data_IF_464787768584
#
_entry.id   IF_464787768584
#
_cell.length_a   1.000
_cell.length_b   1.000
_cell.length_c   1.000
_cell.angle_alpha   90.00
_cell.angle_beta   90.00
_cell.angle_gamma   90.00
#
_symmetry.space_group_name_H-M   'P 1'
#
loop_
_entity.id
_entity.type
_entity.pdbx_description
1 polymer ?
#
# COMPACT_ATOMS: atom_id res chain seq x y z
N UNK A 1 14.33 9.22 28.99
CA UNK A 1 15.29 8.72 27.54
C UNK A 1 14.80 7.16 26.97
N UNK A 2 14.60 7.02 25.96
CA UNK A 2 14.42 5.73 25.79
C UNK A 2 16.07 5.71 25.02
N UNK A 3 16.89 4.44 25.27
CA UNK A 3 18.28 4.16 24.34
C UNK A 3 17.63 4.25 23.06
N UNK A 4 18.47 4.85 22.11
CA UNK A 4 18.58 4.97 20.62
C UNK A 4 18.46 3.13 20.12
N UNK A 5 17.80 3.27 19.05
CA UNK A 5 17.41 1.60 18.67
C UNK A 5 18.79 0.98 17.78
N UNK A 6 19.11 -0.04 18.49
CA UNK A 6 20.52 -0.91 17.70
C UNK A 6 20.10 -1.42 16.55
N UNK A 7 21.08 -2.46 15.90
CA UNK A 7 20.07 -3.47 14.64
C UNK A 7 19.96 -4.90 15.48
N UNK A 8 20.55 -5.05 16.41
CA UNK A 8 20.66 -6.20 16.82
C UNK A 8 19.09 -6.40 18.20
N UNK A 9 18.61 -4.77 18.38
CA UNK A 9 17.10 -4.84 19.28
C UNK A 9 16.38 -4.90 18.44
N UNK A 10 16.65 -3.88 16.92
CA UNK A 10 15.72 -4.30 16.05
C UNK A 10 15.11 -5.61 15.59
N UNK A 11 16.13 -6.77 15.31
CA UNK A 11 16.59 -7.96 15.07
C UNK A 11 15.53 -8.89 16.02
N UNK A 12 16.01 -8.76 17.13
CA UNK A 12 15.36 -9.28 18.62
C UNK A 12 13.41 -9.31 18.55
N UNK A 13 13.58 -7.80 18.32
CA UNK A 13 11.99 -7.79 18.57
C UNK A 13 11.22 -7.68 17.17
N UNK A 14 11.96 -7.85 16.17
CA UNK A 14 11.33 -7.96 14.69
C UNK A 14 10.83 -9.87 15.00
N UNK A 15 12.01 -10.13 15.33
CA UNK A 15 11.73 -12.09 15.62
C UNK A 15 10.82 -12.25 16.67
N UNK A 16 10.48 -11.38 17.57
CA UNK A 16 9.44 -11.74 18.84
C UNK A 16 8.53 -11.92 17.87
N UNK A 17 8.42 -10.70 17.23
CA UNK A 17 7.04 -10.50 16.81
C UNK A 17 6.57 -11.52 15.89
N UNK A 18 7.60 -12.05 14.77
CA UNK A 18 7.41 -13.10 13.72
C UNK A 18 6.81 -14.68 14.17
N UNK A 19 7.54 -14.97 15.83
CA UNK A 19 6.82 -15.93 16.11
C UNK A 19 5.65 -15.97 16.54
N UNK A 20 4.94 -14.78 16.22
CA UNK A 20 3.27 -14.74 16.04
C UNK A 20 3.13 -15.43 14.98
N UNK A 21 2.12 -16.70 14.52
CA UNK A 21 2.10 -17.12 13.18
C UNK A 21 0.69 -15.64 12.45
N UNK A 22 1.09 -14.59 12.74
CA UNK A 22 0.16 -13.43 12.30
C UNK A 22 0.49 -12.79 11.13
N UNK A 23 -0.58 -13.03 9.97
CA UNK A 23 -0.24 -12.20 9.12
C UNK A 23 -0.24 -10.86 8.99
N UNK A 24 0.06 -9.98 8.37
CA UNK A 24 0.24 -8.26 8.26
C UNK A 24 0.19 -7.51 9.06
N UNK A 25 1.65 -8.45 9.49
CA UNK A 25 2.30 -6.99 10.95
C UNK A 25 3.09 -6.51 10.79
N UNK A 26 2.59 -5.05 11.05
CA UNK A 26 3.22 -3.90 11.64
C UNK A 26 4.36 -3.57 12.50
N UNK A 27 5.34 -3.55 13.00
CA UNK A 27 6.09 -2.87 13.68
C UNK A 27 6.84 -1.54 13.68
N UNK A 28 5.93 -0.84 14.79
CA UNK A 28 7.15 0.70 14.26
C UNK A 28 7.93 0.53 15.41
N UNK A 29 9.29 1.61 14.94
CA UNK A 29 10.81 1.80 15.97
C UNK A 29 10.90 3.22 16.03
N UNK A 30 10.59 3.85 16.53
CA UNK A 30 10.62 5.55 16.79
C UNK A 30 12.45 5.81 17.28
N UNK A 31 13.01 6.90 17.38
CA UNK A 31 14.10 7.27 17.19
C UNK A 31 15.58 6.65 16.51
N UNK A 32 14.64 6.37 15.45
CA UNK A 32 16.32 5.56 14.23
C UNK A 32 16.48 6.22 13.43
N UNK A 33 17.88 6.45 14.06
CA UNK A 33 18.62 7.38 12.77
C UNK A 33 18.89 7.00 11.21
N UNK A 34 18.90 7.34 10.27
CA UNK A 34 19.48 7.06 9.11
C UNK A 34 20.16 5.72 8.73
N UNK A 35 20.96 5.95 9.31
CA UNK A 35 22.14 5.09 9.48
C UNK A 35 21.85 3.62 9.59
N UNK A 36 21.26 3.46 11.46
CA UNK A 36 20.56 2.54 11.43
C UNK A 36 19.75 1.71 10.70
N UNK A 37 18.65 2.50 10.38
CA UNK A 37 17.72 2.49 9.34
C UNK A 37 17.93 1.69 8.31
N UNK A 38 19.63 2.03 7.35
CA UNK A 38 20.15 1.63 6.25
C UNK A 38 20.86 0.20 6.90
N UNK A 39 21.09 -0.01 8.32
CA UNK A 39 21.52 -1.16 8.27
C UNK A 39 20.36 -2.28 8.31
N UNK A 40 18.96 -1.41 9.36
CA UNK A 40 18.13 -2.33 9.36
C UNK A 40 17.73 -3.33 7.92
N UNK A 41 17.36 -2.18 7.27
CA UNK A 41 16.94 -3.01 5.76
C UNK A 41 18.59 -3.94 5.10
N UNK A 42 19.49 -3.40 5.57
CA UNK A 42 20.57 -4.24 4.43
C UNK A 42 20.12 -5.70 5.20
N UNK A 43 19.98 -6.34 6.68
CA UNK A 43 19.35 -6.81 7.08
C UNK A 43 18.79 -7.78 6.78
N UNK A 44 17.33 -7.15 6.41
CA UNK A 44 15.87 -7.62 5.62
C UNK A 44 16.30 -8.27 4.62
N UNK A 45 16.80 -7.36 3.85
CA UNK A 45 17.16 -7.52 2.00
C UNK A 45 18.34 -8.78 1.79
N UNK A 46 19.18 -8.59 2.74
CA UNK A 46 20.57 -9.50 2.07
C UNK A 46 21.53 -10.13 3.55
N UNK A 47 20.60 -9.88 4.64
CA UNK A 47 21.11 -10.88 5.85
C UNK A 47 20.20 -12.62 6.65
N UNK A 48 20.10 -12.49 7.65
CA UNK A 48 19.87 -13.69 7.75
C UNK A 48 18.32 -13.82 7.88
N UNK A 49 17.15 -12.50 7.47
CA UNK A 49 16.06 -11.95 7.18
C UNK A 49 15.62 -12.35 5.99
N UNK A 50 17.02 -12.42 5.07
CA UNK A 50 16.21 -12.56 3.54
C UNK A 50 15.64 -13.52 3.02
N UNK A 51 14.58 -13.57 2.32
CA UNK A 51 13.61 -14.40 1.36
C UNK A 51 12.20 -14.35 2.29
N UNK A 52 12.37 -13.57 3.34
CA UNK A 52 10.97 -13.17 4.17
C UNK A 52 10.37 -11.99 3.29
N UNK A 53 9.05 -11.72 3.44
CA UNK A 53 7.94 -10.69 2.89
C UNK A 53 8.22 -9.43 3.85
N UNK A 54 9.07 -8.94 3.61
CA UNK A 54 8.86 -7.51 4.46
C UNK A 54 8.57 -6.21 3.54
N UNK A 55 7.79 -5.39 3.82
CA UNK A 55 8.06 -4.02 2.74
C UNK A 55 8.81 -2.80 4.22
N UNK A 56 9.76 -1.97 3.80
CA UNK A 56 10.51 -1.18 4.51
C UNK A 56 9.44 0.59 4.28
N UNK A 57 9.86 1.01 5.69
CA UNK A 57 9.31 2.36 5.31
C UNK A 57 10.45 3.17 6.41
N UNK A 58 11.02 3.83 6.00
CA UNK A 58 12.16 4.74 7.15
C UNK A 58 11.49 6.75 6.86
N UNK A 59 11.17 7.19 7.93
CA UNK A 59 10.22 8.48 8.01
C UNK A 59 11.38 9.40 8.81
N UNK A 60 12.91 10.15 7.81
CA UNK A 60 13.43 10.79 8.22
C UNK A 60 12.71 12.16 9.10
N UNK A 61 11.52 12.33 8.90
CA UNK A 61 10.49 13.50 9.39
C UNK A 61 10.97 13.49 10.87
N UNK A 62 10.30 12.42 11.38
CA UNK A 62 9.97 11.70 12.46
C UNK A 62 10.95 10.71 13.42
N UNK A 63 11.85 10.03 12.53
CA UNK A 63 12.96 9.54 12.75
C UNK A 63 12.36 7.92 13.20
N UNK A 64 11.08 7.49 12.24
CA UNK A 64 10.68 6.48 12.57
C UNK A 64 10.61 5.52 11.42
N UNK A 65 10.94 4.01 12.11
CA UNK A 65 10.84 2.66 10.74
C UNK A 65 9.81 1.99 11.29
N UNK A 66 9.20 1.61 10.15
CA UNK A 66 8.24 0.60 10.03
C UNK A 66 8.82 -0.28 9.11
N UNK A 67 8.07 -1.68 9.61
CA UNK A 67 8.59 -2.56 9.06
C UNK A 67 7.42 -3.70 9.05
N UNK A 68 6.67 -4.04 7.97
CA UNK A 68 5.34 -4.65 7.58
C UNK A 68 6.26 -5.88 6.90
N UNK A 69 5.77 -6.88 8.04
CA UNK A 69 5.38 -8.49 7.34
C UNK A 69 4.81 -8.72 7.47
N UNK A 70 4.78 -9.51 6.55
CA UNK A 70 4.05 -10.84 5.65
C UNK A 70 2.79 -10.61 5.20
N UNK A 71 2.33 -9.49 4.20
CA UNK A 71 1.15 -9.05 3.50
C UNK A 71 0.42 -10.68 3.09
N UNK A 72 -1.09 -10.47 3.80
CA UNK A 72 -1.91 -11.13 3.54
C UNK A 72 -2.22 -11.44 2.30
N UNK A 73 -3.16 -12.17 1.78
CA UNK A 73 -4.22 -12.35 0.36
C UNK A 73 -4.73 -11.09 0.67
N UNK A 74 -5.22 -10.85 1.83
CA UNK A 74 -6.47 -9.19 1.71
C UNK A 74 -5.55 -8.42 1.57
N UNK A 75 -4.48 -8.18 1.91
CA UNK A 75 -3.71 -6.99 1.60
C UNK A 75 -3.13 -7.24 -0.01
N UNK A 76 -3.02 -8.01 -0.51
CA UNK A 76 -2.14 -8.18 -1.64
C UNK A 76 -2.92 -7.81 -2.93
N UNK A 77 -4.41 -8.91 -2.24
CA UNK A 77 -5.98 -8.40 -2.93
C UNK A 77 -6.09 -7.17 -3.88
N UNK A 78 -5.82 -6.27 -3.68
CA UNK A 78 -6.22 -4.35 -3.30
C UNK A 78 -4.71 -4.33 -5.07
N UNK A 79 -3.97 -4.47 -4.67
CA UNK A 79 -2.65 -4.42 -5.98
C UNK A 79 -2.92 -5.29 -7.30
N UNK A 80 -3.71 -6.03 -7.09
CA UNK A 80 -4.01 -7.43 -7.87
C UNK A 80 -5.63 -6.72 -8.83
N UNK A 81 -6.35 -5.66 -8.10
CA UNK A 81 -7.78 -4.84 -8.04
C UNK A 81 -7.06 -3.99 -8.93
N UNK A 82 -6.03 -3.01 -8.87
CA UNK A 82 -5.55 -2.22 -9.60
C UNK A 82 -4.92 -2.73 -11.03
N UNK A 83 -4.23 -3.09 -10.92
CA UNK A 83 -4.01 -4.14 -12.11
C UNK A 83 -5.38 -4.56 -13.11
N UNK A 84 -6.11 -5.31 -12.52
CA UNK A 84 -7.19 -5.03 -13.62
C UNK A 84 -7.92 -4.42 -13.82
N UNK A 85 -8.10 -2.88 -12.62
CA UNK A 85 -8.76 -1.49 -13.09
C UNK A 85 -7.89 -1.06 -14.18
N UNK A 86 -6.30 -1.17 -14.32
CA UNK A 86 -5.61 -0.55 -15.52
C UNK A 86 -5.48 -1.41 -16.97
N UNK A 87 -5.43 -2.29 -17.01
CA UNK A 87 -6.51 -3.40 -18.01
C UNK A 87 -7.52 -2.82 -18.76
N UNK A 88 -8.27 -2.55 -17.92
CA UNK A 88 -9.74 -1.74 -18.43
C UNK A 88 -9.83 -0.70 -18.65
N UNK A 89 -8.83 0.23 -18.74
CA UNK A 89 -8.25 1.31 -18.94
C UNK A 89 -7.39 1.67 -20.11
N UNK A 90 -6.50 0.48 -20.58
CA UNK A 90 -6.14 0.35 -21.51
C UNK A 90 -6.39 0.48 -22.82
N UNK A 91 -7.95 0.32 -23.38
CA UNK A 91 -8.62 0.85 -24.25
C UNK A 91 -8.69 2.71 -24.99
N UNK A 92 -8.94 2.75 -23.32
CA UNK A 92 -8.98 4.83 -22.84
C UNK A 92 -7.57 5.55 -23.20
N UNK A 93 -6.24 4.48 -22.70
CA UNK A 93 -5.18 5.13 -23.04
C UNK A 93 -4.79 5.28 -24.74
N UNK A 94 -3.84 6.68 -24.66
CA UNK A 94 -2.79 6.76 -25.88
C UNK A 94 -2.29 5.35 -26.20
N UNK A 95 -2.02 4.85 -27.45
CA UNK A 95 -1.49 3.95 -27.93
C UNK A 95 0.07 3.46 -27.47
N UNK A 96 0.76 5.10 -27.49
CA UNK A 96 1.76 5.36 -26.86
C UNK A 96 2.11 4.33 -25.53
N UNK A 97 1.14 4.39 -24.87
CA UNK A 97 1.31 4.70 -23.11
C UNK A 97 2.20 2.89 -22.73
N UNK A 98 2.68 2.05 -23.23
CA UNK A 98 3.71 1.26 -23.26
C UNK A 98 4.67 2.16 -22.81
N UNK A 99 5.40 3.27 -23.88
CA UNK A 99 6.76 3.82 -23.67
C UNK A 99 6.57 4.89 -22.62
N UNK A 100 4.99 5.51 -22.41
CA UNK A 100 5.10 6.79 -21.60
C UNK A 100 4.66 6.29 -20.49
N UNK A 101 4.38 5.46 -19.72
CA UNK A 101 4.31 4.88 -18.46
C UNK A 101 4.95 3.22 -18.19
N UNK A 102 5.17 3.60 -16.85
CA UNK A 102 5.52 2.19 -16.29
C UNK A 102 4.72 1.91 -15.04
N UNK A 103 4.18 0.74 -15.28
CA UNK A 103 3.62 0.12 -13.90
C UNK A 103 5.07 -0.66 -12.84
N UNK A 104 4.32 0.03 -11.99
CA UNK A 104 5.78 -0.60 -10.99
C UNK A 104 4.89 -1.08 -9.65
N UNK A 105 5.50 -2.16 -9.49
CA UNK A 105 4.71 -3.10 -7.95
C UNK A 105 6.32 -2.91 -6.92
N UNK A 106 5.83 -2.37 -6.02
CA UNK A 106 7.17 -2.55 -4.73
C UNK A 106 8.29 -1.56 -5.17
N UNK A 107 8.82 -0.37 -6.19
CA UNK A 107 9.71 0.28 -6.19
C UNK A 107 10.23 0.84 -5.05
N UNK A 108 11.26 0.64 -4.62
CA UNK A 108 11.95 1.72 -3.12
C UNK A 108 12.44 3.18 -3.67
N UNK A 109 11.71 3.64 -3.18
CA UNK A 109 11.90 5.54 -3.44
C UNK A 109 12.62 6.08 -2.42
N UNK A 110 13.93 6.75 -2.15
CA UNK A 110 13.97 7.71 -1.49
C UNK A 110 14.52 9.23 -1.41
N UNK A 111 14.74 9.53 -2.84
CA UNK A 111 15.44 10.98 -3.04
C UNK A 111 14.16 12.11 -2.73
N UNK A 112 13.05 11.91 -1.39
CA UNK A 112 12.48 12.69 -0.91
C UNK A 112 12.65 14.34 -0.54
N UNK A 113 12.04 15.01 -1.22
CA UNK A 113 12.45 16.40 -0.41
C UNK A 113 11.77 16.82 1.06
N UNK A 114 12.38 18.22 1.62
CA UNK A 114 11.75 18.47 2.79
C UNK A 114 10.52 18.52 3.20
N UNK A 115 9.32 18.24 4.38
CA UNK A 115 10.23 17.94 5.63
C UNK A 115 10.65 16.23 5.32
N UNK A 116 10.38 15.48 4.54
CA UNK A 116 10.48 14.27 4.07
C UNK A 116 11.79 13.94 4.02
N UNK A 117 13.17 14.79 3.68
CA UNK A 117 14.51 14.01 3.09
C UNK A 117 14.99 13.12 3.77
N UNK A 118 15.76 12.09 2.93
CA UNK A 118 16.58 10.89 3.31
C UNK A 118 15.25 10.27 4.21
N UNK A 119 13.85 10.07 4.11
CA UNK A 119 12.79 8.90 4.18
C UNK A 119 12.95 8.07 2.95
N UNK A 120 12.51 6.75 3.28
CA UNK A 120 12.50 6.03 1.92
C UNK A 120 11.21 5.22 2.05
N UNK A 121 10.78 4.57 1.04
CA UNK A 121 9.24 3.96 0.55
C UNK A 121 9.09 3.10 -0.25
N UNK A 122 8.11 2.54 -0.24
CA UNK A 122 8.02 1.43 -1.06
C UNK A 122 6.59 1.42 -1.37
N UNK A 123 5.09 1.59 -2.36
CA UNK A 123 4.24 1.59 -2.40
C UNK A 123 3.66 0.17 -2.58
N UNK A 124 2.66 0.12 -2.44
CA UNK A 124 1.90 -1.27 -2.71
C UNK A 124 1.53 -1.89 -4.15
N UNK A 125 1.27 -0.13 -4.49
CA UNK A 125 1.24 -0.23 -6.02
C UNK A 125 1.16 1.18 -7.21
N UNK A 126 1.88 1.15 -7.69
CA UNK A 126 2.24 2.48 -8.18
C UNK A 126 1.96 2.84 -10.41
N UNK A 127 1.71 3.68 -10.73
CA UNK A 127 2.39 4.19 -12.27
C UNK A 127 3.03 5.48 -12.04
N UNK A 128 4.09 5.07 -12.71
CA UNK A 128 4.60 6.26 -13.13
C UNK A 128 5.38 6.66 -14.66
N UNK A 129 5.20 7.98 -14.91
CA UNK A 129 5.59 8.43 -16.53
C UNK A 129 6.84 7.78 -16.42
N UNK A 130 7.45 7.36 -17.73
CA UNK A 130 8.53 6.77 -18.24
C UNK A 130 9.77 7.54 -17.99
N UNK A 131 11.17 7.02 -17.02
CA UNK A 131 11.92 7.67 -16.07
C UNK A 131 11.30 8.74 -15.60
N UNK A 132 10.35 9.07 -15.04
CA UNK A 132 10.38 9.63 -13.52
C UNK A 132 10.69 8.92 -12.35
N UNK A 133 11.63 10.16 -11.30
CA UNK A 133 12.21 9.70 -10.40
C UNK A 133 11.13 9.25 -9.26
N UNK A 134 9.81 9.59 -9.73
CA UNK A 134 8.59 9.46 -8.63
C UNK A 134 7.09 8.84 -9.27
N UNK A 135 6.77 8.40 -8.83
CA UNK A 135 5.43 7.69 -9.67
C UNK A 135 4.01 8.81 -9.37
N UNK A 136 3.62 9.03 -10.25
CA UNK A 136 2.62 9.92 -10.38
C UNK A 136 1.35 9.50 -9.67
N UNK A 137 1.01 8.29 -9.38
CA UNK A 137 0.15 7.49 -8.85
C UNK A 137 0.29 6.16 -8.22
N UNK A 138 0.04 6.41 -6.47
CA UNK A 138 0.44 5.12 -6.11
C UNK A 138 -0.74 5.09 -4.71
N UNK A 139 -0.66 3.59 -4.80
CA UNK A 139 -1.85 2.51 -3.74
C UNK A 139 -0.97 2.87 -2.49
N UNK A 140 -1.67 2.64 -1.32
CA UNK A 140 -1.15 2.62 -0.08
C UNK A 140 -2.45 1.86 0.54
N UNK A 141 -1.94 0.49 1.31
CA UNK A 141 -3.17 -0.65 2.12
C UNK A 141 -2.85 -1.11 3.62
N UNK A 142 -4.03 -0.09 4.06
CA UNK A 142 -3.01 -0.67 6.06
C UNK A 142 -4.61 -1.92 5.91
N UNK A 143 -3.85 -2.90 6.41
CA UNK A 143 -4.68 -4.00 6.96
C UNK A 143 -4.61 -3.65 8.80
N UNK A 144 -3.62 -3.93 9.36
CA UNK A 144 -3.40 -3.65 10.80
C UNK A 144 -2.66 -2.22 10.97
N UNK A 145 -2.44 -1.54 9.65
CA UNK A 145 -2.02 -0.36 10.04
C UNK A 145 -2.75 0.93 10.73
N UNK A 146 -2.41 1.35 11.58
CA UNK A 146 -3.57 2.81 11.95
C UNK A 146 -3.58 3.39 10.25
N UNK A 147 -5.11 3.82 10.44
CA UNK A 147 -5.06 4.65 9.27
C UNK A 147 -4.60 6.47 9.75
N UNK A 148 -3.87 6.92 10.79
CA UNK A 148 -3.44 7.77 10.91
C UNK A 148 -2.08 7.52 10.44
N UNK A 149 -1.56 6.52 10.62
CA UNK A 149 -0.06 6.25 9.38
C UNK A 149 -0.25 6.11 8.39
N UNK A 150 -1.68 5.50 7.67
CA UNK A 150 -1.66 5.81 5.95
C UNK A 150 -1.34 7.50 5.70
N UNK A 151 -2.46 8.38 6.85
CA UNK A 151 -2.19 9.61 6.15
C UNK A 151 -0.55 10.45 6.54
N UNK A 152 -0.07 9.94 7.47
CA UNK A 152 1.51 10.20 7.39
C UNK A 152 1.71 9.82 5.55
N UNK A 153 1.79 8.20 5.45
CA UNK A 153 2.17 7.90 4.39
C UNK A 153 2.12 9.09 2.94
N UNK A 154 0.48 8.92 2.91
CA UNK A 154 -0.02 9.83 1.58
C UNK A 154 0.75 11.28 1.80
N UNK A 155 1.42 11.75 3.28
CA UNK A 155 1.61 12.99 3.06
C UNK A 155 3.47 13.02 2.61
N UNK A 156 3.96 11.64 2.64
CA UNK A 156 4.82 11.40 2.44
C UNK A 156 5.33 11.33 0.77
N UNK A 157 4.12 10.98 0.41
CA UNK A 157 3.87 10.85 -1.10
C UNK A 157 3.68 12.53 -1.68
N UNK A 158 2.68 12.94 -1.39
CA UNK A 158 2.27 13.98 -1.96
C UNK A 158 2.92 15.39 -1.62
N UNK A 159 3.77 15.15 -0.27
CA UNK A 159 4.65 16.28 -0.08
C UNK A 159 5.81 16.32 -0.58
N UNK A 160 6.09 14.86 0.09
CA UNK A 160 7.92 14.32 -0.04
C UNK A 160 8.21 14.32 -1.74
N UNK A 161 7.38 14.52 -2.89
CA UNK A 161 7.95 14.02 -3.87
C UNK A 161 8.04 15.13 -4.55
N UNK A 162 7.89 16.34 -3.86
CA UNK A 162 8.33 17.98 -4.58
C UNK A 162 6.30 18.36 -5.65
N UNK A 163 6.03 17.31 -5.00
CA UNK A 163 4.56 17.20 -6.28
C UNK A 163 4.31 16.48 -6.77
N UNK A 164 5.64 15.85 -7.64
CA UNK A 164 5.84 15.12 -8.39
C UNK A 164 4.70 13.66 -8.42
N UNK A 165 4.44 13.06 -7.26
CA UNK A 165 2.87 12.26 -7.24
C UNK A 165 1.93 12.88 -7.27
N UNK A 166 1.03 12.68 -8.05
CA UNK A 166 -0.49 13.41 -8.12
C UNK A 166 -2.04 12.74 -7.85
N UNK A 167 -1.56 11.72 -7.05
CA UNK A 167 -2.88 10.97 -6.55
C UNK A 167 -1.83 9.86 -5.70
N UNK A 168 -2.68 10.05 -4.43
CA UNK A 168 -2.46 8.65 -3.51
C UNK A 168 -3.92 7.94 -3.41
N UNK A 169 -3.94 7.24 -3.40
CA UNK A 169 -5.15 6.27 -2.95
C UNK A 169 -4.82 5.30 -2.21
N UNK A 170 -5.34 5.85 -0.84
CA UNK A 170 -5.74 4.82 0.30
C UNK A 170 -6.46 3.77 0.69
N UNK A 171 -6.38 2.80 0.98
CA UNK A 171 -7.04 1.67 1.20
C UNK A 171 -7.29 1.72 3.02
N UNK A 172 -8.07 1.50 3.96
CA UNK A 172 -8.15 1.12 4.91
C UNK A 172 -9.19 -0.39 5.08
N UNK A 173 -8.57 -1.27 5.73
CA UNK A 173 -9.06 -2.78 5.90
C UNK A 173 -9.28 -2.33 7.52
N UNK A 174 -10.09 -3.16 8.29
CA UNK A 174 -10.59 -3.35 9.37
C UNK A 174 -10.78 -4.73 9.53
N UNK A 175 -10.84 -5.27 10.10
CA UNK A 175 -10.94 -7.13 10.69
C UNK A 175 -12.05 -6.88 11.92
N UNK A 176 -13.18 -7.36 11.84
CA UNK A 176 -13.81 -7.48 12.94
C UNK A 176 -15.00 -8.68 12.98
N UNK A 177 -13.67 -9.60 13.96
CA UNK A 177 -14.01 -10.96 14.39
C UNK A 177 -13.99 -11.80 12.90
N UNK A 178 -15.40 -12.01 12.29
CA UNK A 178 -16.01 -12.61 11.34
C UNK A 178 -15.75 -12.00 10.16
N UNK A 179 -15.87 -10.49 10.43
CA UNK A 179 -16.45 -9.52 9.25
C UNK A 179 -15.15 -8.43 8.60
N UNK A 180 -15.59 -7.82 7.64
CA UNK A 180 -14.80 -7.12 7.12
C UNK A 180 -14.48 -5.58 6.61
N UNK A 181 -14.43 -4.74 7.28
CA UNK A 181 -15.38 -3.65 6.77
C UNK A 181 -13.41 -2.84 6.09
N UNK A 182 -14.23 -2.29 4.58
CA UNK A 182 -12.71 -1.33 4.36
C UNK A 182 -13.69 -0.34 3.02
N UNK A 183 -12.93 1.17 3.12
CA UNK A 183 -12.68 1.72 2.54
C UNK A 183 -12.00 2.59 1.65
N UNK A 184 -11.99 3.11 0.48
CA UNK A 184 -10.68 3.80 -0.19
C UNK A 184 -10.77 5.40 0.30
N UNK A 185 -10.14 6.28 -0.14
CA UNK A 185 -9.72 7.63 -0.52
C UNK A 185 -8.91 7.85 -1.35
N UNK A 186 -8.94 8.51 -2.24
CA UNK A 186 -8.48 9.13 -3.05
C UNK A 186 -7.92 10.72 -3.01
N UNK A 187 -7.10 10.89 -2.47
CA UNK A 187 -6.20 11.94 -2.30
C UNK A 187 -5.15 12.68 -3.23
N UNK A 188 -5.66 13.82 -3.54
CA UNK A 188 -5.02 14.59 -4.83
C UNK A 188 -4.24 16.27 -4.76
N UNK A 189 -2.48 15.74 -5.23
CA UNK A 189 -1.44 16.99 -4.92
C UNK A 189 -2.48 18.15 -5.12
N UNK A 190 -2.49 18.88 -4.10
CA UNK A 190 -3.29 20.38 -3.91
C UNK A 190 -4.23 20.61 -3.43
N UNK A 191 -5.06 19.74 -2.92
CA UNK A 191 -6.63 19.65 -1.90
C UNK A 191 -6.33 18.88 -0.94
N UNK A 192 -7.39 20.01 0.09
CA UNK A 192 -7.14 19.28 1.43
C UNK A 192 -8.30 18.80 1.77
N UNK A 193 -8.90 17.69 1.21
CA UNK A 193 -10.34 16.99 1.44
C UNK A 193 -10.14 15.52 0.08
N UNK A 194 -10.28 14.11 0.02
CA UNK A 194 -10.29 13.38 0.15
C UNK A 194 -11.25 12.81 -0.28
N UNK A 195 -12.17 12.21 -2.09
CA UNK A 195 -12.91 11.31 -2.04
C UNK A 195 -12.81 9.97 -1.38
N UNK A 196 -13.96 10.14 -0.27
CA UNK A 196 -14.02 8.60 0.26
C UNK A 196 -15.21 7.69 -0.04
N UNK A 197 -14.88 6.44 -0.79
CA UNK A 197 -16.49 5.59 -0.80
C UNK A 197 -15.79 4.23 -0.12
N UNK A 198 -16.97 3.83 0.16
CA UNK A 198 -17.02 2.69 1.46
C UNK A 198 -16.94 0.82 0.35
N UNK A 199 -15.89 0.41 0.32
CA UNK A 199 -15.36 -0.70 -0.53
C UNK A 199 -17.01 -2.23 0.51
N UNK A 200 -16.41 -2.05 1.88
CA UNK A 200 -17.28 -3.17 2.53
C UNK A 200 -17.93 -2.53 3.71
N UNK A 201 -19.33 -3.05 4.43
CA UNK A 201 -20.38 -3.85 3.36
C UNK A 201 -20.61 -2.93 1.96
N UNK A 202 -20.93 -3.81 1.07
CA UNK A 202 -21.73 -2.84 -0.17
C UNK A 202 -22.53 -1.95 0.74
N UNK A 203 -23.45 -1.12 0.03
CA UNK A 203 -24.69 -0.52 0.31
C UNK A 203 -25.65 -0.99 -0.38
N UNK A 204 -26.42 -2.02 0.00
CA UNK A 204 -27.30 -2.66 -0.60
C UNK A 204 -28.89 -1.96 -0.93
N UNK A 205 -28.89 -0.41 -0.03
CA UNK A 205 -30.08 0.19 0.20
C UNK A 205 -29.83 1.38 -0.29
N UNK A 206 -28.71 2.16 -1.44
CA UNK A 206 -28.78 3.24 -1.45
C UNK A 206 -29.83 3.16 -2.86
N UNK A 207 -30.76 4.04 -3.14
CA UNK A 207 -31.20 4.11 -4.30
C UNK A 207 -30.79 4.87 -5.76
N UNK A 208 -29.55 5.36 -5.09
CA UNK A 208 -28.13 5.76 -5.91
C UNK A 208 -27.09 4.47 -5.99
N UNK A 209 -26.55 4.06 -7.29
CA UNK A 209 -25.62 3.65 -7.45
C UNK A 209 -24.09 4.25 -7.10
N UNK A 210 -23.35 3.77 -6.20
CA UNK A 210 -22.69 4.53 -5.66
C UNK A 210 -21.09 4.91 -7.22
N UNK A 211 -21.41 6.21 -7.81
CA UNK A 211 -20.60 5.77 -8.53
C UNK A 211 -18.92 5.48 -8.44
N UNK A 212 -18.34 4.67 -9.37
CA UNK A 212 -16.64 4.21 -9.27
C UNK A 212 -16.22 5.04 -8.71
N UNK A 213 -15.67 5.16 -7.82
CA UNK A 213 -14.53 6.23 -7.81
C UNK A 213 -13.58 6.35 -9.30
N UNK A 214 -12.51 7.19 -9.63
CA UNK A 214 -11.63 7.46 -10.60
C UNK A 214 -10.93 7.99 -10.23
N UNK A 215 -9.27 8.24 -11.18
CA UNK A 215 -8.25 9.14 -11.38
C UNK A 215 -8.80 9.65 -12.77
N UNK A 216 -8.17 10.90 -13.07
CA UNK A 216 -7.76 11.26 -14.56
C UNK A 216 -6.99 10.61 -15.47
N UNK A 217 -6.74 10.62 -16.95
CA UNK A 217 -5.91 10.55 -17.51
C UNK A 217 -4.82 11.26 -17.26
N UNK A 218 -4.76 12.55 -16.86
CA UNK A 218 -3.79 13.39 -16.45
C UNK A 218 -3.15 12.80 -15.56
N UNK A 219 -3.57 12.10 -14.44
CA UNK A 219 -2.98 11.89 -13.30
C UNK A 219 -1.93 10.87 -13.80
N UNK A 220 -2.46 10.10 -14.57
CA UNK A 220 -0.97 8.77 -14.92
C UNK A 220 -0.02 9.57 -15.23
N UNK A 221 0.16 10.87 -16.32
CA UNK A 221 0.92 11.40 -16.89
C UNK A 221 1.65 12.66 -15.92
N UNK A 222 1.62 12.56 -14.83
CA UNK A 222 1.95 13.37 -13.92
C UNK A 222 2.07 14.85 -14.58
N UNK A 223 3.61 15.65 -14.78
CA UNK A 223 3.56 17.02 -14.99
C UNK A 223 4.17 16.66 -16.45
N UNK A 224 3.96 15.76 -17.25
CA UNK A 224 3.82 15.54 -18.55
C UNK A 224 2.50 15.63 -19.24
N UNK A 225 2.40 16.37 -20.86
CA UNK A 225 1.62 16.62 -21.11
C UNK A 225 0.69 15.41 -21.65
N UNK A 226 -0.27 14.85 -21.38
CA UNK A 226 -1.45 13.67 -21.98
C UNK A 226 -1.05 14.18 -23.43
N UNK A 227 -0.83 12.92 -24.23
CA UNK A 227 -0.36 12.34 -25.92
C UNK A 227 -1.59 13.58 -26.76
N UNK A 228 -1.79 13.78 -27.80
CA UNK A 228 -2.29 14.77 -28.36
C UNK A 228 -3.80 13.94 -29.04
N UNK A 229 -4.87 14.71 -29.14
CA UNK A 229 -6.13 13.66 -29.11
C UNK A 229 -7.24 13.33 -27.92
N UNK A 230 -5.91 12.89 -26.91
CA UNK A 230 -6.63 12.84 -25.77
C UNK A 230 -7.25 13.55 -24.74
N UNK A 231 -8.10 13.39 -23.96
CA UNK A 231 -8.92 14.53 -23.27
C UNK A 231 -7.91 14.08 -21.36
N UNK A 232 -7.51 15.38 -21.17
CA UNK A 232 -6.44 14.99 -19.96
C UNK A 232 -7.86 14.60 -18.64
N UNK A 233 -9.12 15.11 -19.13
CA UNK A 233 -10.09 14.81 -17.85
C UNK A 233 -10.63 13.40 -18.67
N UNK A 234 -10.35 12.72 -19.31
CA UNK A 234 -11.14 11.48 -19.59
C UNK A 234 -10.99 10.14 -18.18
N UNK A 235 -11.82 10.17 -17.23
CA UNK A 235 -12.20 9.42 -16.38
C UNK A 235 -11.70 8.47 -16.16
N UNK A 236 -10.79 7.48 -15.37
CA UNK A 236 -10.70 6.18 -15.67
C UNK A 236 -10.92 5.19 -14.01
N UNK A 237 -11.84 4.87 -14.25
CA UNK A 237 -12.73 4.33 -13.32
C UNK A 237 -12.19 3.44 -12.91
N UNK A 238 -11.77 3.01 -11.23
CA UNK A 238 -11.76 1.68 -10.18
C UNK A 238 -12.85 1.12 -9.71
N UNK A 239 -13.43 0.21 -10.36
CA UNK A 239 -14.09 -0.48 -10.02
C UNK A 239 -14.46 -1.02 -8.61
N UNK A 240 -15.48 -0.59 -8.20
CA UNK A 240 -15.79 -1.08 -6.69
C UNK A 240 -16.57 -2.73 -6.34
N UNK A 241 -16.66 -3.40 -7.78
CA UNK A 241 -17.35 -4.63 -7.74
C UNK A 241 -16.50 -5.54 -8.28
N UNK A 242 -15.08 -5.29 -8.42
CA UNK A 242 -13.39 -5.61 -8.92
C UNK A 242 -13.10 -5.41 -7.31
N UNK A 243 -13.22 -4.69 -6.31
CA UNK A 243 -12.25 -4.84 -5.46
C UNK A 243 -13.37 -5.42 -4.49
N UNK A 244 -14.82 -5.18 -4.44
CA UNK A 244 -15.20 -6.19 -3.49
C UNK A 244 -15.28 -7.66 -3.88
N UNK A 245 -15.15 -8.23 -4.88
CA UNK A 245 -15.09 -9.49 -5.64
C UNK A 245 -13.45 -9.99 -4.86
N UNK A 246 -12.73 -8.87 -4.80
CA UNK A 246 -10.84 -9.47 -4.89
C UNK A 246 -11.21 -9.95 -3.07
N UNK A 247 -11.69 -8.45 -2.27
CA UNK A 247 -11.70 -8.90 -0.87
C UNK A 247 -12.47 -10.21 -0.35
N UNK A 248 -13.60 -10.57 -1.19
CA UNK A 248 -14.60 -11.42 -0.53
C UNK A 248 -13.93 -12.65 -0.91
N UNK A 249 -12.99 -12.96 -2.32
CA UNK A 249 -12.11 -13.83 -2.67
C UNK A 249 -11.06 -14.09 -1.38
N UNK A 250 -10.36 -13.39 -1.12
CA UNK A 250 -9.34 -12.80 -0.13
C UNK A 250 -9.99 -13.39 1.28
N UNK A 251 -11.22 -13.25 1.96
CA UNK A 251 -11.79 -13.53 3.12
C UNK A 251 -12.18 -14.61 2.80
N UNK A 252 -12.98 -15.41 2.07
CA UNK A 252 -13.14 -16.99 1.71
C UNK A 252 -11.70 -17.74 1.87
N UNK A 253 -10.61 -17.34 1.42
CA UNK A 253 -9.46 -18.07 1.20
C UNK A 253 -8.93 -18.67 2.19
N UNK A 254 -8.90 -17.09 3.26
CA UNK A 254 -8.32 -17.29 4.52
C UNK A 254 -9.35 -17.94 5.78
N UNK A 255 -10.47 -17.93 5.62
CA UNK A 255 -11.40 -18.71 6.43
C UNK A 255 -11.08 -20.76 6.38
N UNK A 256 -10.91 -20.42 5.10
CA UNK A 256 -10.28 -22.02 4.44
C UNK A 256 -8.60 -22.88 4.99
N UNK A 257 -7.77 -21.93 5.23
CA UNK A 257 -6.86 -21.78 6.01
C UNK A 257 -6.88 -21.80 7.67
N UNK A 258 -7.69 -20.88 8.43
CA UNK A 258 -7.66 -20.92 9.60
C UNK A 258 -8.29 -22.25 9.93
N UNK A 259 -9.47 -22.86 9.33
CA UNK A 259 -9.72 -23.86 9.70
C UNK A 259 -9.35 -25.15 9.37
N UNK A 260 -7.73 -25.28 8.49
CA UNK A 260 -7.07 -26.22 8.22
C UNK A 260 -6.13 -26.09 9.25
N UNK A 261 -5.54 -25.18 9.56
CA UNK A 261 -4.94 -24.81 11.11
C UNK A 261 -5.12 -25.26 12.24
N UNK A 262 -6.46 -24.58 12.51
CA UNK A 262 -7.18 -25.72 14.01
C UNK A 262 -7.23 -26.77 13.62
N UNK A 263 -7.58 -27.34 12.72
CA UNK A 263 -8.14 -28.94 12.31
C UNK A 263 -6.44 -29.48 12.77
N UNK A 264 -5.45 -28.94 12.12
CA UNK A 264 -3.85 -29.44 12.46
C UNK A 264 -3.51 -29.51 14.15
N UNK A 265 -4.22 -28.33 14.65
CA UNK A 265 -3.88 -28.10 16.45
C UNK A 265 -4.84 -28.69 16.84
N UNK A 266 -5.81 -29.46 16.95
CA UNK A 266 -6.84 -30.23 17.37
C UNK A 266 -6.03 -31.37 17.17
N UNK A 267 -5.66 -32.08 16.24
CA UNK A 267 -5.11 -33.61 15.96
C UNK A 267 -3.82 -33.44 16.43
N UNK A 268 -2.74 -32.69 17.18
CA UNK A 268 -1.76 -32.32 17.24
C UNK A 268 -2.10 -32.77 19.11
N UNK A 269 -3.09 -31.93 19.45
CA UNK A 269 -3.41 -32.00 20.99
C UNK A 269 -3.62 -33.31 21.41
N UNK A 270 -4.44 -34.12 20.39
CA UNK A 270 -5.14 -35.17 20.69
C UNK A 270 -3.83 -36.69 20.44
N UNK A 271 -2.70 -36.32 20.27
CA UNK A 271 -1.28 -37.39 20.00
C UNK A 271 -0.58 -36.86 20.98
N UNK A 272 -0.54 -36.23 22.80
CA UNK A 272 -0.31 -36.67 23.57
C UNK A 272 -1.30 -37.18 24.32
#
# INVERSE_FOLDING_TARGET
MHSPLTVATFRRKLLEVLKGEEEDVTVEFENVSPEVAKQCDELLSEGSLRGRRFRFFYNASSCTLRVFAMPSKLHECFSDAMFRSFAHWTPLLPPSWEEDLQLEPSIRIGEFEAPYAGSEKEPDWSVSPTEAAFPSVVLEVGVSEAYSQLLVDKDVWLIGSGGATKVVILVKVRRLGSSTAAFMEIWRQGQDSARRVTILPALEDSEELEEDPYILLKDLYGDEPVPAGFGPNTRLPITLSSLRLSVDKATRGMAAVDRRVEARREAARLRV
#
